data_IF_452613264270
#
_entry.id   IF_452613264270
#
_cell.length_a   1.000
_cell.length_b   1.000
_cell.length_c   1.000
_cell.angle_alpha   90.00
_cell.angle_beta   90.00
_cell.angle_gamma   90.00
#
_symmetry.space_group_name_H-M   'P 1'
#
loop_
_entity.id
_entity.type
_entity.pdbx_description
1 polymer ?
#
# COMPACT_ATOMS: atom_id res chain seq x y z
N UNK A 1 -4.77 0.23 23.98
CA UNK A 1 -4.62 0.38 22.62
C UNK A 1 -5.35 0.84 21.80
N UNK A 2 -4.80 1.66 20.85
CA UNK A 2 -5.68 2.49 20.08
C UNK A 2 -6.99 1.49 19.00
N UNK A 3 -8.23 2.40 19.10
CA UNK A 3 -9.08 1.68 18.34
C UNK A 3 -9.04 1.05 16.96
N UNK A 4 -9.27 0.04 16.46
CA UNK A 4 -9.69 -0.69 14.70
C UNK A 4 -9.71 0.57 13.38
N UNK A 5 -8.67 0.87 12.80
CA UNK A 5 -8.76 1.97 11.99
C UNK A 5 -8.53 0.90 10.57
N UNK A 6 -9.80 1.11 10.08
CA UNK A 6 -9.66 0.23 8.54
C UNK A 6 -8.72 1.04 7.27
N UNK A 7 -8.68 2.55 7.59
CA UNK A 7 -7.73 3.30 6.53
C UNK A 7 -5.92 3.33 7.24
N UNK A 8 -5.75 2.54 8.24
CA UNK A 8 -4.34 2.54 8.34
C UNK A 8 -4.11 0.88 7.75
N UNK A 9 -2.56 0.82 7.22
CA UNK A 9 -1.65 -0.30 6.43
C UNK A 9 -1.76 -1.31 7.13
N UNK A 10 -1.94 -2.59 7.09
CA UNK A 10 -2.01 -3.83 7.61
C UNK A 10 -0.98 -4.82 7.02
N UNK A 11 0.03 -5.49 7.60
CA UNK A 11 0.95 -6.73 6.90
C UNK A 11 2.09 -7.03 7.52
N UNK A 12 2.94 -7.62 7.38
CA UNK A 12 3.74 -8.77 8.03
C UNK A 12 4.86 -8.12 8.32
N UNK A 13 5.84 -8.60 8.93
CA UNK A 13 7.10 -8.18 9.28
C UNK A 13 8.44 -9.25 9.22
N UNK A 14 9.51 -8.80 8.41
CA UNK A 14 10.29 -10.24 7.30
C UNK A 14 9.47 -11.11 7.11
N UNK A 15 9.44 -12.75 7.71
CA UNK A 15 9.36 -13.74 7.13
C UNK A 15 7.46 -13.85 7.44
N UNK A 16 7.21 -12.25 8.08
CA UNK A 16 5.41 -13.09 7.97
C UNK A 16 4.65 -12.46 6.94
N UNK A 17 5.60 -12.03 5.59
CA UNK A 17 5.21 -11.24 4.53
C UNK A 17 5.75 -9.60 4.16
N UNK A 18 5.39 -9.47 2.79
CA UNK A 18 6.18 -8.27 2.37
C UNK A 18 5.23 -7.25 2.05
N UNK A 19 3.87 -7.85 1.81
CA UNK A 19 2.89 -6.72 1.32
C UNK A 19 2.44 -5.92 2.44
N UNK A 20 1.50 -4.98 2.10
CA UNK A 20 0.86 -4.14 2.82
C UNK A 20 -0.94 -4.11 1.82
N UNK A 21 -1.89 -4.63 3.05
CA UNK A 21 -3.34 -4.76 2.83
C UNK A 21 -3.79 -3.26 3.47
N UNK A 22 -4.82 -2.68 2.58
CA UNK A 22 -6.08 -2.01 3.28
C UNK A 22 -5.10 -0.45 3.35
N UNK A 23 -6.04 0.78 3.37
CA UNK A 23 -5.72 2.17 3.01
C UNK A 23 -4.77 2.26 1.94
N UNK A 24 -3.95 3.45 1.37
CA UNK A 24 -3.74 3.76 0.39
C UNK A 24 -2.56 2.89 -0.07
N UNK A 25 -1.66 2.62 0.72
CA UNK A 25 -0.19 1.02 0.61
C UNK A 25 -0.85 0.47 -0.19
N UNK A 26 -1.74 -0.14 0.84
CA UNK A 26 -2.26 -1.62 0.11
C UNK A 26 -3.44 -1.71 -1.33
N UNK A 27 -3.65 0.22 -1.45
CA UNK A 27 -4.24 -0.24 -2.79
C UNK A 27 -3.42 0.14 -4.11
N UNK A 28 -2.33 1.13 -3.85
CA UNK A 28 -0.81 0.88 -4.75
C UNK A 28 -0.67 -0.02 -4.93
N UNK A 29 -0.46 -1.22 -4.32
CA UNK A 29 0.47 -2.55 -4.46
C UNK A 29 -0.40 -3.25 -5.20
N UNK A 30 -1.54 -3.10 -5.70
CA UNK A 30 -2.35 -3.72 -7.13
C UNK A 30 -2.41 -2.99 -8.17
N UNK A 31 -1.76 -1.39 -8.26
CA UNK A 31 -1.89 -0.57 -9.72
C UNK A 31 -0.43 -0.79 -9.33
N UNK A 32 -0.37 -1.02 -11.43
CA UNK A 32 0.48 -1.02 -12.15
C UNK A 32 1.34 0.80 -12.06
N UNK A 33 2.31 0.95 -11.78
CA UNK A 33 2.83 2.19 -12.06
C UNK A 33 3.37 2.42 -13.76
N UNK A 34 2.93 3.45 -14.27
CA UNK A 34 3.00 4.37 -15.81
C UNK A 34 3.35 5.09 -15.62
N UNK A 35 4.82 5.48 -15.95
CA UNK A 35 5.40 6.90 -16.59
C UNK A 35 4.72 7.93 -17.61
N UNK A 36 4.72 8.67 -17.64
CA UNK A 36 4.22 9.73 -18.91
C UNK A 36 5.71 10.73 -19.11
N UNK A 37 5.97 10.92 -20.47
CA UNK A 37 6.89 12.45 -20.55
C UNK A 37 5.91 13.12 -21.65
N UNK A 38 5.50 13.97 -21.34
CA UNK A 38 4.44 15.18 -22.35
C UNK A 38 5.67 15.97 -22.50
N UNK A 39 5.29 16.59 -23.93
CA UNK A 39 5.88 17.53 -24.29
C UNK A 39 6.38 18.88 -23.74
N UNK A 40 6.93 19.70 -24.40
CA UNK A 40 7.45 21.13 -24.04
C UNK A 40 6.01 21.56 -25.10
#
# INVERSE_FOLDING_TARGET
GANFNGQAPFGGYKQSGNTRERGVFGLEEFLETKSIQLPD
#
